data_IF_766718236907
#
_entry.id   IF_766718236907
#
_cell.length_a   1.000
_cell.length_b   1.000
_cell.length_c   1.000
_cell.angle_alpha   90.00
_cell.angle_beta   90.00
_cell.angle_gamma   90.00
#
_symmetry.space_group_name_H-M   'P 1'
#
loop_
_entity.id
_entity.type
_entity.pdbx_description
1 polymer ?
#
# COMPACT_ATOMS: atom_id res chain seq x y z
N UNK A 1 1.31 -7.22 -33.44
CA UNK A 1 2.09 -6.22 -31.92
C UNK A 1 1.54 -6.42 -30.72
N UNK A 2 2.06 -7.03 -29.57
CA UNK A 2 1.96 -6.94 -28.63
C UNK A 2 2.20 -5.56 -28.48
N UNK A 3 1.37 -5.07 -27.43
CA UNK A 3 0.54 -3.83 -26.39
C UNK A 3 0.99 -4.04 -24.92
N UNK A 4 2.21 -3.63 -24.77
CA UNK A 4 2.50 -3.94 -23.59
C UNK A 4 2.14 -2.63 -22.48
N UNK A 5 0.87 -2.64 -21.91
CA UNK A 5 0.53 -1.44 -21.29
C UNK A 5 0.84 -1.93 -19.85
N UNK A 6 1.57 -1.25 -19.47
CA UNK A 6 2.76 -1.02 -18.22
C UNK A 6 1.70 -0.28 -17.05
N UNK A 7 1.21 -0.83 -16.41
CA UNK A 7 0.08 0.01 -14.57
C UNK A 7 0.78 1.30 -14.64
N UNK A 8 0.26 2.67 -14.87
CA UNK A 8 1.08 3.61 -14.10
C UNK A 8 0.54 4.30 -13.15
N UNK A 9 -0.53 3.55 -12.82
CA UNK A 9 -0.58 4.00 -11.23
C UNK A 9 -1.64 3.00 -10.48
N UNK A 10 -1.50 3.02 -9.44
CA UNK A 10 -1.99 1.39 -8.52
C UNK A 10 -2.36 2.45 -7.17
N UNK A 11 -3.19 2.43 -6.60
CA UNK A 11 -3.87 2.68 -5.20
C UNK A 11 -4.74 1.87 -4.12
N UNK A 12 -3.49 1.31 -3.32
CA UNK A 12 -3.90 0.10 -2.29
C UNK A 12 -4.16 0.78 -1.07
N UNK A 13 -5.16 0.08 0.06
CA UNK A 13 -5.77 0.57 1.48
C UNK A 13 -5.49 -1.15 2.07
N UNK A 14 -4.54 -0.19 3.59
CA UNK A 14 -4.60 -1.30 3.73
C UNK A 14 -4.24 -1.02 5.49
N UNK A 15 -4.69 -2.10 6.36
CA UNK A 15 -5.18 -1.72 7.87
C UNK A 15 -4.73 -2.94 8.70
N UNK A 16 -4.73 -2.66 9.62
CA UNK A 16 -4.26 -2.92 11.26
C UNK A 16 -4.25 -2.90 12.22
N UNK A 17 -4.60 -3.73 13.03
CA UNK A 17 -4.88 -3.44 15.03
C UNK A 17 -3.68 -2.70 15.73
N UNK A 18 -2.44 -3.17 14.82
CA UNK A 18 -0.63 -2.64 15.06
C UNK A 18 -0.09 -2.04 14.19
N UNK A 19 0.79 -1.37 14.19
CA UNK A 19 1.87 -1.01 13.35
C UNK A 19 2.00 -1.37 12.77
N UNK A 20 3.11 -2.35 13.52
CA UNK A 20 4.21 -3.41 12.81
C UNK A 20 3.32 -4.77 11.84
N UNK A 21 2.44 -4.76 12.07
CA UNK A 21 1.42 -5.38 11.29
C UNK A 21 1.07 -4.67 9.73
N UNK A 22 0.56 -3.51 10.17
CA UNK A 22 0.50 -2.87 9.11
C UNK A 22 1.82 -2.40 8.06
N UNK A 23 2.63 -1.98 8.80
CA UNK A 23 3.99 -2.16 7.95
C UNK A 23 4.91 -3.45 7.04
N UNK A 24 4.30 -4.17 7.93
CA UNK A 24 4.36 -5.97 7.08
C UNK A 24 3.92 -5.88 5.71
N UNK A 25 2.43 -6.23 5.94
CA UNK A 25 1.42 -6.03 4.91
C UNK A 25 1.67 -5.09 3.46
N UNK A 26 2.42 -3.17 3.75
CA UNK A 26 2.62 -2.57 2.27
C UNK A 26 4.01 -3.37 2.15
N UNK A 27 5.07 -3.57 3.21
CA UNK A 27 6.35 -4.27 2.79
C UNK A 27 6.53 -5.48 1.66
N UNK A 28 5.26 -6.36 1.75
CA UNK A 28 4.80 -7.47 1.72
C UNK A 28 4.59 -7.40 -0.05
N UNK A 29 3.77 -6.15 0.24
CA UNK A 29 2.85 -5.40 -0.98
C UNK A 29 4.05 -4.46 -1.92
N UNK A 30 4.80 -4.22 -1.35
CA UNK A 30 6.02 -3.44 -2.31
C UNK A 30 6.79 -4.21 -2.70
N UNK A 31 7.44 -5.50 -2.50
CA UNK A 31 7.86 -6.56 -3.10
C UNK A 31 7.64 -7.56 -4.07
N UNK A 32 6.01 -7.65 -3.87
CA UNK A 32 5.06 -7.79 -4.76
C UNK A 32 5.53 -7.00 -6.10
N UNK A 33 4.98 -6.00 -5.96
CA UNK A 33 4.96 -4.59 -6.87
C UNK A 33 6.29 -4.28 -8.24
N UNK A 34 7.18 -4.66 -7.21
CA UNK A 34 8.74 -4.57 -7.65
C UNK A 34 8.49 -5.51 -9.27
N UNK A 35 8.13 -6.89 -8.87
CA UNK A 35 7.90 -7.48 -10.07
C UNK A 35 6.95 -7.00 -11.51
N UNK A 36 6.29 -6.43 -10.88
CA UNK A 36 5.16 -5.61 -12.16
C UNK A 36 5.80 -4.22 -12.68
N UNK A 37 7.11 -3.72 -12.46
CA UNK A 37 7.75 -2.86 -12.49
C UNK A 37 7.06 -1.18 -11.51
N UNK A 38 6.46 -1.33 -10.47
CA UNK A 38 5.93 -0.40 -9.27
C UNK A 38 6.33 -0.04 -8.73
N UNK A 39 7.00 1.00 -7.96
CA UNK A 39 7.32 1.83 -7.36
C UNK A 39 6.54 2.54 -6.21
N UNK A 40 6.94 2.77 -4.94
CA UNK A 40 5.83 3.67 -4.11
C UNK A 40 6.23 5.31 -4.70
N UNK A 41 4.86 5.47 -4.97
CA UNK A 41 5.06 7.46 -4.98
C UNK A 41 4.86 7.81 -3.73
N UNK A 42 3.27 7.57 -2.99
CA UNK A 42 2.85 8.36 -1.69
C UNK A 42 2.58 7.66 -0.56
N UNK A 43 2.80 7.56 0.81
CA UNK A 43 1.78 6.94 1.88
C UNK A 43 1.56 7.76 2.44
N UNK A 44 0.02 7.37 2.74
CA UNK A 44 -0.72 8.53 3.61
C UNK A 44 -1.45 7.59 5.00
N UNK A 45 -0.81 7.90 6.41
CA UNK A 45 -1.44 6.69 7.00
C UNK A 45 -2.56 7.53 8.02
N UNK A 46 -3.14 7.09 8.58
CA UNK A 46 -4.25 7.41 9.45
C UNK A 46 -4.96 6.17 10.61
N UNK A 47 -4.97 6.79 11.90
CA UNK A 47 -5.56 6.58 12.92
C UNK A 47 -6.37 6.08 13.84
N UNK A 48 -7.47 5.47 13.50
CA UNK A 48 -8.62 5.72 14.43
C UNK A 48 -8.72 4.37 15.85
N UNK A 49 -9.72 4.95 16.29
CA UNK A 49 -9.80 4.80 17.67
C UNK A 49 -11.02 4.14 17.52
N UNK A 50 -11.68 3.10 17.67
CA UNK A 50 -12.70 2.43 17.12
C UNK A 50 -13.56 2.34 19.02
N UNK A 51 -15.27 2.16 18.51
CA UNK A 51 -16.14 2.56 20.01
C UNK A 51 -15.32 1.27 20.78
N UNK A 52 -15.15 0.24 20.74
CA UNK A 52 -14.86 -0.46 21.86
C UNK A 52 -13.44 0.21 22.04
N UNK A 53 -12.52 0.70 21.75
CA UNK A 53 -11.71 1.27 22.34
C UNK A 53 -10.45 0.24 21.67
N UNK A 54 -10.13 -0.16 20.52
CA UNK A 54 -9.41 -1.10 19.96
C UNK A 54 -8.71 0.20 18.77
N UNK A 55 -7.94 0.26 18.52
CA UNK A 55 -6.86 0.78 17.84
C UNK A 55 -7.35 0.47 16.33
N UNK A 56 -7.56 1.15 15.49
CA UNK A 56 -7.30 0.72 13.75
C UNK A 56 -6.24 1.75 13.18
N UNK A 57 -5.09 1.08 13.10
CA UNK A 57 -4.45 1.56 11.80
C UNK A 57 -4.67 1.28 10.16
N UNK A 58 -4.91 2.41 9.17
CA UNK A 58 -4.69 2.86 8.03
C UNK A 58 -3.75 3.45 7.63
N UNK A 59 -3.66 2.59 5.86
CA UNK A 59 -2.62 3.43 5.71
C UNK A 59 -3.45 3.15 3.64
N UNK A 60 -3.01 4.59 3.10
CA UNK A 60 -3.13 4.71 1.37
C UNK A 60 -1.91 4.43 1.03
N UNK A 61 -1.55 3.05 0.51
CA UNK A 61 -0.52 3.60 -0.59
C UNK A 61 -0.79 3.90 -2.34
N UNK A 62 0.13 4.87 -2.94
CA UNK A 62 -0.52 5.02 -4.16
C UNK A 62 1.45 4.60 -4.73
N UNK A 63 1.02 3.14 -5.07
CA UNK A 63 2.18 2.65 -6.23
C UNK A 63 2.01 3.69 -7.96
N UNK A 64 3.32 3.82 -8.22
CA UNK A 64 3.35 3.95 -9.60
C UNK A 64 4.29 3.47 -10.12
N UNK A 65 4.59 3.59 -11.77
CA UNK A 65 5.62 2.92 -12.60
C UNK A 65 6.63 3.73 -12.45
N UNK A 66 7.54 2.72 -12.09
CA UNK A 66 9.08 3.15 -12.03
C UNK A 66 9.29 3.99 -13.24
N UNK A 67 10.30 5.11 -12.90
CA UNK A 67 10.47 5.91 -13.76
C UNK A 67 11.88 5.09 -14.25
#
# INVERSE_FOLDING_TARGET
MITFDLIQDKVEFFEATDLATLEKKINDQIEHNKAIMLEVHHVSYQMQLLENGQRLYSAMVHFKAKK
#
